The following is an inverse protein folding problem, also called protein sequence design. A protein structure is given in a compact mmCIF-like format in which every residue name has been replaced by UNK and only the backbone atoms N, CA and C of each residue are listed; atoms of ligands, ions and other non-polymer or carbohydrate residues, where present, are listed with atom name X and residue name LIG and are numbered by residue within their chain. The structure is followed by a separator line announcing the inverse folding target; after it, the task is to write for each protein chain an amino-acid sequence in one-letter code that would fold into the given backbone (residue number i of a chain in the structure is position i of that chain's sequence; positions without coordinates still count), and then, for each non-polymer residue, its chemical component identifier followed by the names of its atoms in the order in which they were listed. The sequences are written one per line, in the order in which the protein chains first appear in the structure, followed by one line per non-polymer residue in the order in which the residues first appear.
data_IF_752429753906
#
_entry.id   IF_752429753906
#
_cell.length_a   1.000
_cell.length_b   1.000
_cell.length_c   1.000
_cell.angle_alpha   90.00
_cell.angle_beta   90.00
_cell.angle_gamma   90.00
#
_symmetry.space_group_name_H-M   'P 1'
#
loop_
_entity.id
_entity.type
_entity.pdbx_description
1 polymer ?
#
# COMPACT_ATOMS: atom_id res chain seq x y z
N UNK A 1 6.23 68.84 -1.45
CA UNK A 1 7.26 67.61 -1.14
C UNK A 1 6.74 67.15 -0.45
N UNK A 2 6.74 67.65 1.45
CA UNK A 2 6.78 66.82 2.56
C UNK A 2 5.13 65.87 2.88
N UNK A 3 4.42 66.43 2.26
CA UNK A 3 3.32 66.11 2.63
C UNK A 3 3.14 64.89 1.86
N UNK A 4 3.11 64.63 0.18
CA UNK A 4 3.33 63.52 -0.17
C UNK A 4 3.80 62.04 0.52
N UNK A 5 5.45 62.60 0.68
CA UNK A 5 6.20 61.88 1.34
C UNK A 5 5.95 60.79 2.59
N UNK A 6 5.35 61.61 3.46
CA UNK A 6 4.27 61.30 4.96
C UNK A 6 3.44 60.29 4.33
N UNK A 7 2.72 61.15 3.35
CA UNK A 7 1.58 60.09 2.92
C UNK A 7 1.61 58.19 2.35
N UNK A 8 3.05 58.08 1.88
CA UNK A 8 3.35 57.52 1.35
C UNK A 8 4.29 56.11 2.15
N UNK A 9 4.98 57.04 3.07
CA UNK A 9 5.45 56.29 4.00
C UNK A 9 4.57 55.68 5.30
N UNK A 10 3.57 56.36 5.80
CA UNK A 10 2.65 56.14 6.38
C UNK A 10 2.09 54.77 6.23
N UNK A 11 1.80 54.94 4.52
CA UNK A 11 1.10 53.24 3.89
C UNK A 11 1.85 52.35 3.70
N UNK A 12 3.13 52.57 3.35
CA UNK A 12 4.22 51.86 3.56
C UNK A 12 4.64 51.07 4.36
N UNK A 13 4.52 51.47 6.05
CA UNK A 13 4.58 51.18 7.42
C UNK A 13 3.19 50.37 7.70
N UNK A 14 1.93 51.10 7.09
CA UNK A 14 0.79 50.26 7.17
C UNK A 14 0.50 48.77 7.07
N UNK A 15 0.88 49.18 5.49
CA UNK A 15 0.93 47.66 4.69
C UNK A 15 2.03 46.41 5.76
N UNK A 16 2.88 47.01 6.01
CA UNK A 16 4.24 46.11 6.25
C UNK A 16 3.85 45.87 7.63
N UNK A 17 3.16 46.80 8.57
CA UNK A 17 2.47 46.21 10.00
C UNK A 17 1.11 45.38 9.57
N UNK A 18 0.61 45.13 8.62
CA UNK A 18 -0.54 44.36 8.48
C UNK A 18 0.15 43.11 7.95
N UNK A 19 0.94 42.84 6.99
CA UNK A 19 1.58 41.86 6.70
C UNK A 19 2.48 41.03 7.57
N UNK A 20 2.98 41.53 8.55
CA UNK A 20 3.69 41.40 9.77
C UNK A 20 2.63 40.63 10.99
N UNK A 21 1.34 41.14 10.49
CA UNK A 21 0.49 40.98 11.51
C UNK A 21 -0.23 39.55 11.47
N UNK A 22 -0.32 39.49 10.19
CA UNK A 22 -0.65 37.91 9.11
C UNK A 22 -0.43 37.23 8.83
N UNK A 23 1.34 37.34 9.17
CA UNK A 23 2.59 36.74 9.10
C UNK A 23 2.78 36.28 10.44
N UNK A 24 2.21 37.24 11.72
CA UNK A 24 2.34 36.36 12.91
C UNK A 24 0.86 35.49 13.61
N UNK A 25 -0.17 35.46 12.72
CA UNK A 25 -1.13 34.49 12.91
C UNK A 25 -0.99 33.44 12.10
N UNK A 26 -0.10 33.42 10.87
CA UNK A 26 -0.80 32.43 9.74
C UNK A 26 0.66 31.09 11.29
N UNK A 27 1.61 31.84 11.71
CA UNK A 27 2.91 31.44 12.51
C UNK A 27 1.81 30.86 13.92
N UNK A 28 1.05 31.39 13.94
CA UNK A 28 0.40 30.92 15.46
C UNK A 28 -0.48 30.36 15.56
N UNK A 29 -1.56 29.66 13.69
CA UNK A 29 -2.28 28.41 13.28
C UNK A 29 -0.78 27.34 13.00
N UNK A 30 -0.32 27.76 12.94
CA UNK A 30 0.71 26.65 12.25
C UNK A 30 1.34 26.35 13.44
N UNK A 31 1.83 26.56 14.50
CA UNK A 31 2.26 26.51 16.07
C UNK A 31 1.02 25.92 16.48
N UNK A 32 -0.26 26.43 16.56
CA UNK A 32 -1.21 25.60 17.36
C UNK A 32 -1.26 24.36 16.86
N UNK A 33 -1.71 24.13 15.18
CA UNK A 33 -1.14 22.35 14.78
C UNK A 33 0.12 22.03 14.77
N UNK A 34 0.80 22.22 15.38
CA UNK A 34 2.33 22.05 15.49
C UNK A 34 2.18 20.91 16.72
N UNK A 35 1.61 21.95 17.69
CA UNK A 35 1.70 21.14 19.36
C UNK A 35 0.45 20.56 19.27
N UNK A 36 -0.11 20.24 18.46
CA UNK A 36 -1.64 19.16 18.52
C UNK A 36 -0.79 17.68 17.48
N UNK A 37 -0.14 17.65 17.12
CA UNK A 37 0.54 16.81 16.46
C UNK A 37 2.09 16.20 17.63
N UNK A 38 2.86 16.91 18.35
CA UNK A 38 3.25 16.92 18.67
C UNK A 38 3.31 15.84 20.17
N UNK A 39 1.83 16.15 20.90
CA UNK A 39 1.34 15.73 21.84
C UNK A 39 0.60 14.33 21.93
N UNK A 40 1.19 13.42 21.03
CA UNK A 40 0.54 11.62 20.79
C UNK A 40 2.09 11.24 21.09
N UNK A 41 2.46 11.91 22.31
CA UNK A 41 3.39 10.88 22.62
C UNK A 41 2.67 9.29 23.17
N UNK A 42 3.29 8.54 22.13
CA UNK A 42 3.00 7.19 22.40
C UNK A 42 2.77 6.47 23.23
N UNK A 43 1.12 6.79 23.65
CA UNK A 43 0.61 6.05 24.95
C UNK A 43 1.14 4.29 25.14
N UNK A 44 1.86 3.94 25.92
CA UNK A 44 1.60 2.74 26.12
C UNK A 44 0.70 2.03 25.51
N UNK A 45 0.41 1.38 24.57
CA UNK A 45 -0.79 0.62 24.79
C UNK A 45 -0.87 -0.94 25.08
N UNK A 46 -1.44 -1.08 26.25
CA UNK A 46 -1.36 -1.88 27.06
C UNK A 46 -2.16 -3.07 26.24
N UNK A 47 -1.89 -3.86 26.02
CA UNK A 47 -2.37 -5.45 24.91
C UNK A 47 -2.75 -6.11 25.83
N UNK A 48 -3.85 -6.38 26.14
CA UNK A 48 -4.90 -7.14 26.75
C UNK A 48 -4.63 -8.78 26.74
N UNK A 49 -4.45 -9.83 27.53
CA UNK A 49 -4.58 -11.26 26.64
C UNK A 49 -5.67 -11.75 25.62
N UNK A 50 -5.36 -12.17 24.96
CA UNK A 50 -5.92 -13.01 23.90
C UNK A 50 -6.33 -12.08 22.65
N UNK A 51 -5.28 -10.58 22.53
CA UNK A 51 -5.32 -9.85 21.78
C UNK A 51 -5.31 -10.62 19.84
N UNK A 52 -5.88 -10.02 19.13
CA UNK A 52 -5.96 -10.01 17.79
C UNK A 52 -5.13 -8.80 17.45
N UNK A 53 -3.87 -8.42 16.59
CA UNK A 53 -3.61 -8.35 15.99
C UNK A 53 -4.01 -8.02 14.44
N UNK A 54 -4.97 -7.03 14.63
CA UNK A 54 -5.45 -6.48 13.05
C UNK A 54 -4.91 -5.79 12.61
N UNK A 55 -4.60 -6.01 10.99
CA UNK A 55 -3.78 -5.21 10.02
C UNK A 55 -4.94 -5.16 8.65
N UNK A 56 -5.07 -3.77 8.66
CA UNK A 56 -5.90 -3.34 7.53
C UNK A 56 -4.91 -2.58 7.37
N UNK A 57 -5.05 -3.17 5.35
CA UNK A 57 -4.29 -1.64 4.46
C UNK A 57 -5.21 -0.37 3.96
N UNK A 58 -5.89 0.02 4.64
CA UNK A 58 -6.40 1.17 4.39
C UNK A 58 -5.84 2.17 3.84
N UNK A 59 -4.73 2.43 4.41
CA UNK A 59 -3.28 3.32 4.41
C UNK A 59 -2.56 2.29 3.82
N UNK A 60 -2.04 3.35 2.67
CA UNK A 60 -0.50 2.63 1.86
C UNK A 60 0.55 2.59 3.18
N UNK A 61 1.20 1.25 2.47
CA UNK A 61 2.50 1.20 3.18
C UNK A 61 3.82 1.84 2.52
N UNK A 62 4.29 3.17 2.85
CA UNK A 62 4.92 3.69 2.46
C UNK A 62 6.37 2.92 3.17
N UNK A 63 7.79 3.51 2.07
CA UNK A 63 9.07 3.15 2.87
C UNK A 63 9.14 3.67 4.07
N UNK A 64 8.85 5.09 4.28
CA UNK A 64 8.83 5.89 5.36
C UNK A 64 7.42 6.66 5.38
N UNK A 65 7.78 6.81 6.71
CA UNK A 65 6.32 7.33 7.43
C UNK A 65 6.46 8.99 7.04
N UNK A 66 4.98 8.92 6.52
CA UNK A 66 5.25 10.57 5.74
C UNK A 66 4.04 11.03 6.39
N UNK A 67 4.29 12.35 6.97
CA UNK A 67 3.16 13.19 7.61
C UNK A 67 3.53 14.72 6.93
N UNK A 68 2.78 14.09 6.00
CA UNK A 68 2.47 15.83 4.60
C UNK A 68 1.71 16.94 5.88
N UNK A 69 2.04 17.89 6.19
CA UNK A 69 1.11 18.56 6.61
C UNK A 69 0.55 19.00 5.27
N UNK A 70 0.29 19.32 4.21
CA UNK A 70 0.01 20.15 2.65
C UNK A 70 -0.93 19.22 2.50
N UNK A 71 -1.16 17.61 2.89
CA UNK A 71 -1.91 16.38 2.18
C UNK A 71 -3.63 17.03 2.91
N UNK A 72 -3.77 17.65 3.95
CA UNK A 72 -4.57 18.21 4.58
C UNK A 72 -5.49 18.77 4.10
N UNK A 73 -4.77 20.38 3.54
CA UNK A 73 -5.20 20.93 2.55
C UNK A 73 -5.73 20.88 1.12
N UNK A 74 -5.00 19.54 0.72
CA UNK A 74 -5.37 19.17 -1.22
C UNK A 74 -6.15 18.27 -0.95
N UNK A 75 -6.79 17.65 -0.24
CA UNK A 75 -7.23 16.90 0.14
C UNK A 75 -8.03 16.26 1.47
N UNK A 76 -9.26 17.35 1.62
CA UNK A 76 -9.91 17.18 2.66
C UNK A 76 -10.72 15.89 2.83
N UNK A 77 -9.99 15.12 3.89
CA UNK A 77 -10.53 13.91 4.13
C UNK A 77 -9.96 12.47 3.68
N UNK A 78 -8.88 12.83 2.84
CA UNK A 78 -7.74 11.49 3.18
C UNK A 78 -6.90 11.68 4.43
N UNK A 79 -6.75 10.63 4.97
CA UNK A 79 -5.82 10.74 5.93
C UNK A 79 -4.25 11.10 5.42
N UNK A 80 -3.20 12.17 5.89
CA UNK A 80 -2.11 12.27 5.23
C UNK A 80 -1.24 11.44 5.65
N UNK A 81 -2.04 10.13 6.40
CA UNK A 81 -0.44 9.34 7.07
C UNK A 81 -0.66 8.52 6.08
N UNK A 82 1.19 7.74 6.23
CA UNK A 82 1.57 6.81 5.71
C UNK A 82 1.98 5.85 6.45
N UNK A 83 1.75 4.32 6.84
CA UNK A 83 2.33 3.77 7.78
C UNK A 83 4.02 3.50 7.16
N UNK A 84 5.01 3.60 8.04
CA UNK A 84 6.21 3.57 7.40
C UNK A 84 6.69 1.87 7.62
N UNK A 85 7.16 1.19 6.26
CA UNK A 85 7.31 -0.41 6.32
C UNK A 85 8.23 -0.83 7.09
N UNK A 86 8.78 0.13 7.70
CA UNK A 86 9.74 -0.40 9.19
C UNK A 86 9.13 -0.74 10.24
N UNK A 87 8.16 0.38 10.72
CA UNK A 87 7.16 0.54 12.00
C UNK A 87 6.47 -0.65 11.85
N UNK A 88 5.93 -1.07 10.43
CA UNK A 88 5.06 -2.10 10.00
C UNK A 88 5.49 -3.43 10.25
N UNK A 89 6.69 -3.88 10.31
CA UNK A 89 7.52 -4.62 10.19
C UNK A 89 7.66 -4.62 11.62
N UNK A 90 8.28 -4.22 12.15
CA UNK A 90 9.16 -4.19 13.85
C UNK A 90 7.52 -4.14 14.65
N UNK A 91 6.07 -3.86 14.42
CA UNK A 91 5.39 -4.16 15.24
C UNK A 91 4.76 -5.33 15.12
N UNK A 92 4.78 -6.88 13.73
CA UNK A 92 5.26 -7.75 13.62
C UNK A 92 6.05 -8.74 14.87
N UNK A 93 7.34 -8.21 14.41
CA UNK A 93 8.15 -8.92 14.93
C UNK A 93 7.78 -9.03 16.83
N UNK A 94 7.75 -7.65 17.33
CA UNK A 94 7.21 -7.15 18.59
C UNK A 94 6.03 -8.21 18.91
N UNK A 95 4.71 -8.40 17.68
CA UNK A 95 3.64 -8.90 18.33
C UNK A 95 3.84 -10.74 18.41
N UNK A 96 5.26 -11.00 17.54
CA UNK A 96 5.72 -12.73 17.81
C UNK A 96 6.07 -12.64 18.86
N UNK A 97 6.79 -11.83 19.46
CA UNK A 97 7.16 -12.00 20.43
C UNK A 97 6.08 -12.00 21.81
N UNK A 98 4.73 -11.21 21.67
CA UNK A 98 4.11 -10.79 22.91
C UNK A 98 3.21 -11.91 23.04
N UNK A 99 3.25 -12.72 24.44
CA UNK A 99 2.33 -13.85 24.56
C UNK A 99 0.79 -13.01 24.78
N UNK A 100 0.72 -11.87 24.63
CA UNK A 100 -1.16 -11.13 24.49
C UNK A 100 -1.58 -11.76 23.39
N UNK A 101 -0.78 -11.69 22.17
CA UNK A 101 -0.96 -11.66 20.83
C UNK A 101 -1.43 -12.97 20.43
N UNK A 102 -2.36 -13.27 20.36
CA UNK A 102 -2.98 -15.06 19.77
C UNK A 102 -2.78 -15.19 18.30
N UNK A 103 -2.66 -14.31 17.89
CA UNK A 103 -2.86 -14.24 15.92
C UNK A 103 -2.89 -12.97 15.03
N UNK A 104 -2.49 -12.98 14.14
CA UNK A 104 -2.56 -11.82 13.35
C UNK A 104 -4.15 -12.63 12.15
N UNK A 105 -4.96 -10.89 12.02
CA UNK A 105 -5.70 -11.29 11.20
C UNK A 105 -5.58 -9.97 10.16
N UNK A 106 -5.78 -10.40 8.81
CA UNK A 106 -5.20 -9.38 7.83
C UNK A 106 -6.68 -9.00 7.19
N UNK A 107 -7.16 -8.35 6.97
CA UNK A 107 -8.22 -7.30 5.91
C UNK A 107 -6.92 -7.23 4.46
N UNK A 108 -7.41 -8.32 3.36
CA UNK A 108 -6.43 -8.20 2.31
C UNK A 108 -7.43 -7.67 1.27
N UNK A 109 -8.40 -6.67 1.48
CA UNK A 109 -9.23 -6.06 -0.02
C UNK A 109 -8.58 -4.72 -0.52
N UNK A 110 -7.69 -4.04 -0.31
CA UNK A 110 -7.28 -2.93 -0.20
C UNK A 110 -5.62 -2.89 -0.01
N UNK A 111 -5.16 -4.25 -0.05
CA UNK A 111 -3.26 -4.19 -0.39
C UNK A 111 -2.92 -3.13 -0.79
N UNK A 112 -2.22 -2.41 -0.41
CA UNK A 112 -1.93 -0.81 -1.03
C UNK A 112 -0.46 -0.50 -0.48
N UNK A 113 1.05 -1.03 -1.17
CA UNK A 113 2.10 -0.80 -0.76
C UNK A 113 2.58 0.37 -1.70
N UNK A 114 3.53 1.27 -1.81
CA UNK A 114 4.34 2.16 -2.46
C UNK A 114 4.81 1.63 -3.37
N UNK A 115 6.07 0.44 -3.13
CA UNK A 115 6.26 -0.46 -4.05
C UNK A 115 6.30 -1.60 -3.74
N UNK A 116 6.52 -2.84 -5.05
CA UNK A 116 6.97 -4.40 -4.83
C UNK A 116 7.42 -4.74 -4.43
N UNK A 117 9.13 -4.51 -3.74
CA UNK A 117 10.15 -4.51 -2.65
C UNK A 117 10.04 -4.34 -1.66
N UNK A 118 8.68 -3.24 -1.05
CA UNK A 118 7.67 -2.97 0.58
C UNK A 118 6.70 -3.93 0.51
N UNK A 119 6.08 -4.71 -0.35
CA UNK A 119 5.50 -5.59 -0.32
C UNK A 119 5.78 -7.17 -0.64
N UNK A 120 7.02 -7.40 -1.10
CA UNK A 120 7.64 -8.43 -0.88
C UNK A 120 8.79 -8.82 1.01
N UNK A 121 9.08 -7.47 1.53
CA UNK A 121 9.86 -7.65 2.55
C UNK A 121 8.84 -7.62 3.84
N UNK A 122 7.84 -6.70 3.81
CA UNK A 122 6.46 -7.40 4.46
C UNK A 122 6.02 -8.45 4.35
N UNK A 123 5.71 -9.15 3.01
CA UNK A 123 5.82 -10.84 3.07
C UNK A 123 6.89 -11.78 3.52
N UNK A 124 7.74 -11.44 3.53
CA UNK A 124 8.95 -11.78 4.82
C UNK A 124 8.99 -11.90 5.91
N UNK A 125 7.80 -10.43 6.51
CA UNK A 125 7.67 -10.18 7.79
C UNK A 125 6.84 -11.20 8.84
N UNK A 126 5.69 -10.77 7.71
CA UNK A 126 4.81 -11.81 7.86
C UNK A 126 5.18 -13.87 7.91
N UNK A 127 6.14 -13.98 7.09
CA UNK A 127 6.44 -15.23 7.60
C UNK A 127 8.00 -15.34 8.73
N UNK A 128 8.08 -14.47 9.06
CA UNK A 128 9.41 -14.68 10.57
C UNK A 128 8.03 -14.72 11.86
N UNK A 129 7.09 -14.04 11.50
CA UNK A 129 5.63 -14.15 12.06
C UNK A 129 5.56 -15.50 12.75
N UNK A 130 4.80 -15.85 11.42
CA UNK A 130 4.34 -17.65 11.34
C UNK A 130 5.42 -18.16 11.77
N UNK A 131 6.34 -18.35 11.49
CA UNK A 131 7.85 -18.86 12.54
C UNK A 131 7.42 -19.11 13.75
N UNK A 132 7.21 -17.81 14.33
CA UNK A 132 6.95 -17.85 16.20
C UNK A 132 5.96 -18.90 16.57
N UNK A 133 5.17 -19.49 15.60
CA UNK A 133 4.29 -20.53 16.20
C UNK A 133 2.87 -20.09 16.25
N UNK A 134 2.42 -18.73 15.63
CA UNK A 134 0.97 -17.68 15.72
C UNK A 134 0.51 -17.79 14.39
N UNK A 135 -0.74 -18.29 14.23
CA UNK A 135 -1.56 -18.29 13.24
C UNK A 135 -1.52 -16.67 12.54
N UNK A 136 -1.75 -16.56 11.30
CA UNK A 136 -1.94 -16.02 10.08
C UNK A 136 -3.84 -16.13 9.42
N UNK A 137 -4.51 -15.39 9.71
CA UNK A 137 -5.97 -15.45 9.12
C UNK A 137 -5.91 -14.18 8.40
N UNK A 138 -6.08 -14.45 7.14
CA UNK A 138 -6.29 -13.79 5.89
C UNK A 138 -8.07 -13.66 5.28
N UNK A 139 -8.40 -12.67 5.00
CA UNK A 139 -9.87 -12.26 4.48
C UNK A 139 -9.76 -11.19 3.53
N UNK A 140 -10.68 -11.63 2.45
CA UNK A 140 -11.25 -10.49 1.58
C UNK A 140 -12.06 -10.32 1.07
N UNK A 141 -13.34 -9.37 0.48
CA UNK A 141 -14.06 -9.60 -0.33
C UNK A 141 -13.74 -9.77 -1.81
N UNK A 142 -12.77 -9.37 -1.96
CA UNK A 142 -12.13 -9.41 -3.49
C UNK A 142 -10.53 -9.46 -3.22
N UNK A 143 -9.82 -10.39 -3.93
CA UNK A 143 -8.54 -10.33 -4.10
C UNK A 143 -8.20 -9.62 -5.05
N UNK A 144 -7.56 -9.11 -5.47
CA UNK A 144 -6.29 -8.20 -5.82
C UNK A 144 -4.98 -9.34 -6.19
N UNK A 145 -4.18 -9.20 -7.13
CA UNK A 145 -2.58 -10.06 -7.22
C UNK A 145 -2.12 -9.66 -5.93
N UNK A 146 -1.50 -8.44 -5.77
CA UNK A 146 -0.78 -7.56 -4.82
C UNK A 146 -1.67 -8.29 -3.29
N UNK A 147 -2.90 -8.27 -2.92
CA UNK A 147 -3.76 -8.71 -1.91
C UNK A 147 -3.68 -10.28 -1.67
N UNK A 148 -3.74 -11.07 -2.93
CA UNK A 148 -3.33 -12.34 -2.93
C UNK A 148 -1.87 -12.82 -2.12
N UNK A 149 -1.15 -12.14 -3.11
CA UNK A 149 0.15 -12.55 -2.76
C UNK A 149 0.38 -12.75 -1.28
N UNK A 150 0.25 -11.60 -0.40
CA UNK A 150 0.50 -11.19 0.78
C UNK A 150 -0.49 -12.75 1.79
N UNK A 151 -1.94 -12.73 1.35
CA UNK A 151 -2.81 -13.51 2.11
C UNK A 151 -2.32 -15.21 1.66
N UNK A 152 -1.58 -15.45 0.44
CA UNK A 152 -1.40 -16.88 0.40
C UNK A 152 -0.88 -17.78 1.57
N UNK A 153 0.17 -17.02 2.65
CA UNK A 153 1.53 -17.01 3.60
C UNK A 153 0.46 -17.39 4.57
N UNK A 154 -0.94 -17.00 4.64
CA UNK A 154 -1.89 -17.34 5.65
C UNK A 154 -1.91 -18.69 6.08
N UNK A 155 -2.17 -18.98 7.24
CA UNK A 155 -2.48 -20.78 7.54
C UNK A 155 -4.43 -20.83 7.51
N UNK A 156 -4.80 -19.49 7.24
CA UNK A 156 -5.90 -19.53 6.81
C UNK A 156 -6.53 -18.24 5.85
N UNK A 157 -6.71 -18.65 4.82
CA UNK A 157 -7.42 -18.05 3.42
C UNK A 157 -8.61 -17.91 3.35
N UNK A 158 -9.27 -16.94 3.55
CA UNK A 158 -10.96 -16.80 3.46
C UNK A 158 -11.36 -15.87 2.11
N UNK A 159 -12.37 -16.23 1.37
CA UNK A 159 -12.73 -14.83 0.63
C UNK A 159 -14.14 -15.60 0.99
N UNK A 160 -14.78 -13.82 0.49
CA UNK A 160 -16.67 -13.76 0.29
C UNK A 160 -16.96 -14.77 -0.84
N UNK A 161 -17.79 -15.51 -0.43
CA UNK A 161 -18.52 -16.06 -1.39
C UNK A 161 -18.82 -16.11 -2.53
N UNK A 162 -19.51 -14.36 -2.54
CA UNK A 162 -19.82 -13.65 -4.27
C UNK A 162 -18.26 -12.58 -3.90
N UNK A 163 -17.12 -13.13 -4.11
CA UNK A 163 -16.19 -12.39 -4.14
C UNK A 163 -15.06 -12.68 -5.91
N UNK A 164 -14.56 -11.46 -6.05
CA UNK A 164 -13.90 -11.93 -7.13
C UNK A 164 -12.33 -11.97 -6.97
N UNK A 165 -11.29 -12.65 -7.63
CA UNK A 165 -9.87 -12.68 -7.76
C UNK A 165 -9.44 -12.22 -9.01
N UNK A 166 -8.50 -11.21 -8.87
CA UNK A 166 -7.89 -10.57 -9.93
C UNK A 166 -6.36 -10.60 -10.56
N UNK A 167 -6.05 -11.82 -10.37
CA UNK A 167 -4.84 -12.28 -10.61
C UNK A 167 -4.53 -12.99 -11.85
N UNK A 168 -4.58 -11.98 -12.94
CA UNK A 168 -4.49 -11.87 -14.55
C UNK A 168 -2.95 -11.99 -15.04
N UNK A 169 -2.10 -11.80 -14.11
CA UNK A 169 -0.76 -11.76 -14.23
C UNK A 169 -0.09 -10.31 -14.01
N UNK A 170 1.11 -9.81 -14.82
CA UNK A 170 1.96 -8.44 -14.56
C UNK A 170 1.89 -8.00 -16.09
N UNK A 171 1.20 -6.89 -15.88
CA UNK A 171 1.58 -5.89 -17.12
C UNK A 171 2.13 -4.64 -17.03
N UNK A 172 2.73 -4.10 -18.00
CA UNK A 172 3.18 -2.59 -18.20
C UNK A 172 2.80 -1.95 -19.46
N UNK A 173 2.40 -0.89 -19.21
CA UNK A 173 1.58 0.30 -19.82
C UNK A 173 2.81 1.51 -20.11
N UNK A 174 3.25 1.24 -21.25
CA UNK A 174 4.13 2.47 -21.94
C UNK A 174 3.30 3.51 -22.42
N UNK A 175 3.45 4.83 -22.02
CA UNK A 175 2.75 6.26 -22.98
C UNK A 175 3.78 6.66 -23.69
N UNK A 176 3.26 6.93 -25.08
CA UNK A 176 4.11 7.51 -26.19
C UNK A 176 3.64 8.66 -26.41
N UNK A 177 4.57 9.64 -26.40
CA UNK A 177 3.90 11.40 -26.19
C UNK A 177 4.42 11.96 -27.83
N UNK A 178 5.51 11.50 -28.53
CA UNK A 178 6.35 12.01 -29.63
C UNK A 178 4.96 12.77 -30.72
N UNK A 179 4.09 12.13 -31.67
CA UNK A 179 2.62 12.65 -31.91
C UNK A 179 2.51 13.79 -31.45
N UNK A 180 2.23 13.69 -30.04
CA UNK A 180 1.07 14.61 -29.12
C UNK A 180 2.66 16.10 -29.35
N UNK A 181 3.83 16.04 -28.98
CA UNK A 181 4.80 16.81 -28.66
C UNK A 181 5.00 17.30 -30.63
N UNK A 182 4.92 16.55 -31.30
CA UNK A 182 5.23 16.96 -32.98
C UNK A 182 4.06 17.87 -32.85
N UNK A 183 2.45 17.53 -33.09
CA UNK A 183 1.63 18.48 -33.63
C UNK A 183 1.70 20.01 -32.91
N UNK A 184 2.56 19.93 -31.26
CA UNK A 184 2.49 21.26 -30.34
C UNK A 184 3.60 21.76 -30.62
N UNK A 185 4.70 21.46 -32.11
CA UNK A 185 5.63 22.11 -32.35
C UNK A 185 6.92 21.85 -32.04
N UNK A 186 7.47 20.92 -30.67
CA UNK A 186 7.82 20.25 -29.57
C UNK A 186 8.71 19.35 -30.05
N UNK A 187 9.97 19.56 -30.52
CA UNK A 187 11.08 18.66 -30.90
C UNK A 187 11.81 18.52 -30.18
N UNK A 188 11.89 16.97 -29.60
CA UNK A 188 12.76 16.43 -28.59
C UNK A 188 14.29 15.91 -29.16
N UNK A 189 15.23 16.52 -28.61
CA UNK A 189 16.84 15.86 -29.12
C UNK A 189 17.54 14.88 -27.63
N UNK A 190 17.27 13.61 -27.89
CA UNK A 190 17.53 12.76 -26.56
C UNK A 190 18.84 12.27 -26.96
N UNK A 191 19.73 13.06 -25.67
CA UNK A 191 21.90 12.45 -26.02
C UNK A 191 21.66 11.07 -24.94
N UNK A 192 21.28 9.65 -25.59
CA UNK A 192 21.69 8.61 -24.98
C UNK A 192 22.62 8.00 -25.07
N UNK A 193 23.50 7.16 -23.89
CA UNK A 193 24.56 6.27 -24.21
C UNK A 193 24.23 4.61 -24.13
N UNK A 194 24.48 3.90 -24.59
CA UNK A 194 23.66 2.57 -24.45
C UNK A 194 22.31 1.86 -24.80
N UNK A 195 22.51 0.81 -25.17
CA UNK A 195 21.28 -0.25 -25.56
C UNK A 195 20.06 -0.07 -25.04
N UNK A 196 20.22 0.21 -23.56
CA UNK A 196 19.27 -0.21 -22.41
C UNK A 196 18.79 1.07 -21.86
N UNK A 197 19.18 2.39 -22.52
CA UNK A 197 18.58 4.46 -21.90
C UNK A 197 17.29 3.95 -22.53
N UNK A 198 16.50 3.68 -21.90
CA UNK A 198 14.81 3.64 -22.57
C UNK A 198 13.83 4.67 -22.27
N UNK A 199 14.93 5.58 -20.90
CA UNK A 199 13.62 6.23 -20.45
C UNK A 199 13.20 7.57 -21.28
N UNK A 200 14.14 8.02 -22.26
CA UNK A 200 13.28 8.97 -23.15
C UNK A 200 12.72 8.57 -24.31
N UNK A 201 12.33 7.46 -24.67
CA UNK A 201 11.96 6.78 -25.59
C UNK A 201 10.51 7.32 -25.75
N UNK A 202 9.73 7.41 -24.64
CA UNK A 202 8.08 7.70 -24.89
C UNK A 202 7.95 9.66 -25.53
N UNK A 203 8.99 10.41 -25.35
CA UNK A 203 9.47 11.83 -26.36
C UNK A 203 9.67 11.47 -27.46
N UNK A 204 10.51 10.39 -28.13
CA UNK A 204 11.19 10.58 -29.18
C UNK A 204 10.56 9.58 -30.13
N UNK A 205 9.90 8.13 -29.71
CA UNK A 205 9.07 7.15 -30.36
C UNK A 205 7.59 7.00 -30.18
N UNK A 206 7.02 6.25 -31.33
CA UNK A 206 5.92 5.98 -31.10
C UNK A 206 5.66 4.14 -30.88
N UNK A 207 6.55 3.72 -30.43
CA UNK A 207 6.61 2.16 -30.33
C UNK A 207 7.55 1.96 -29.36
N UNK A 208 7.22 1.19 -28.52
CA UNK A 208 8.53 0.68 -27.95
C UNK A 208 9.79 -0.10 -28.81
N UNK A 209 10.90 0.16 -28.07
CA UNK A 209 12.09 -0.44 -28.91
C UNK A 209 12.01 -1.83 -28.58
N UNK A 210 12.95 -2.84 -29.68
CA UNK A 210 12.97 -3.80 -28.95
C UNK A 210 13.43 -3.98 -27.87
N UNK A 211 15.28 -3.34 -27.38
CA UNK A 211 15.59 -3.36 -26.44
C UNK A 211 14.80 -2.78 -24.87
N UNK A 212 14.49 -2.33 -24.86
CA UNK A 212 13.33 -1.63 -24.20
C UNK A 212 12.09 -2.93 -23.92
N UNK A 213 11.60 -3.12 -25.06
CA UNK A 213 10.82 -4.62 -24.81
C UNK A 213 11.53 -5.44 -23.97
N UNK A 214 12.56 -6.10 -25.13
CA UNK A 214 13.26 -7.06 -23.78
C UNK A 214 13.54 -6.53 -22.30
N UNK A 215 14.11 -5.32 -22.03
CA UNK A 215 13.85 -5.19 -20.60
C UNK A 215 13.19 -5.01 -19.57
N UNK A 216 11.92 -4.72 -20.23
CA UNK A 216 10.78 -4.62 -19.38
C UNK A 216 9.76 -5.85 -19.18
N UNK A 217 10.07 -6.54 -20.36
CA UNK A 217 10.13 -8.01 -20.25
C UNK A 217 10.58 -9.01 -19.13
N UNK A 218 11.76 -9.23 -19.14
CA UNK A 218 12.70 -9.45 -18.38
C UNK A 218 12.39 -8.94 -16.61
N UNK A 219 12.17 -7.96 -16.73
CA UNK A 219 11.89 -7.27 -15.09
C UNK A 219 10.01 -7.74 -14.51
N UNK A 220 9.21 -7.88 -15.88
CA UNK A 220 8.32 -8.42 -15.58
C UNK A 220 8.24 -9.77 -15.22
N UNK A 221 8.80 -11.06 -15.71
CA UNK A 221 8.82 -12.26 -15.43
C UNK A 221 9.39 -12.54 -14.35
N UNK A 222 10.90 -11.56 -13.94
CA UNK A 222 10.97 -12.20 -12.76
C UNK A 222 10.69 -11.49 -11.65
N UNK A 223 9.54 -10.39 -11.77
CA UNK A 223 8.72 -10.08 -10.37
C UNK A 223 7.61 -11.54 -10.51
N UNK A 224 6.87 -11.99 -11.78
CA UNK A 224 6.08 -12.61 -11.65
C UNK A 224 6.44 -14.07 -10.87
N UNK A 225 8.00 -14.53 -11.61
CA UNK A 225 8.25 -15.74 -11.28
C UNK A 225 8.76 -15.35 -10.02
N UNK A 226 9.02 -15.02 -9.38
CA UNK A 226 9.05 -14.53 -7.67
C UNK A 226 7.77 -15.48 -7.00
N UNK A 227 6.81 -13.83 -7.45
CA UNK A 227 5.62 -14.39 -6.78
C UNK A 227 4.98 -15.62 -6.81
N UNK A 228 4.87 -16.31 -8.24
CA UNK A 228 4.71 -17.66 -8.17
C UNK A 228 5.04 -18.60 -7.43
N UNK A 229 6.12 -18.47 -7.26
CA UNK A 229 7.25 -19.42 -6.47
C UNK A 229 6.79 -19.47 -5.02
N UNK A 230 6.77 -18.62 -4.49
CA UNK A 230 6.31 -18.22 -3.39
C UNK A 230 4.73 -18.27 -3.19
N UNK A 231 3.83 -18.01 -3.58
CA UNK A 231 2.51 -18.91 -3.74
C UNK A 231 1.98 -19.90 -3.76
N UNK A 232 2.95 -20.66 -4.75
CA UNK A 232 2.65 -21.97 -5.76
C UNK A 232 3.80 -23.04 -3.59
N UNK A 233 4.55 -22.49 -3.02
CA UNK A 233 4.78 -22.92 -1.91
C UNK A 233 4.11 -23.11 -0.73
N UNK A 234 3.75 -21.54 -0.59
CA UNK A 234 2.40 -21.79 0.14
C UNK A 234 1.51 -21.88 0.21
N UNK A 235 0.74 -22.20 -0.85
CA UNK A 235 -0.46 -22.82 -1.31
C UNK A 235 -0.41 -24.47 -1.40
N UNK A 236 0.74 -25.22 -1.78
CA UNK A 236 1.34 -26.34 -1.87
C UNK A 236 1.18 -26.85 -2.95
N UNK A 237 1.17 -26.26 -3.81
CA UNK A 237 0.96 -26.48 -5.37
C UNK A 237 2.31 -26.14 -6.29
N UNK A 238 2.30 -26.72 -7.24
CA UNK A 238 3.25 -26.88 -8.86
C UNK A 238 2.90 -24.94 -9.19
N UNK A 239 4.05 -24.79 -9.39
CA UNK A 239 4.46 -23.33 -10.53
C UNK A 239 3.62 -23.52 -11.63
N UNK A 240 3.76 -24.56 -12.58
CA UNK A 240 2.90 -24.89 -13.70
C UNK A 240 1.78 -24.57 -13.38
N UNK A 241 0.99 -25.35 -12.56
CA UNK A 241 -0.35 -25.55 -12.28
C UNK A 241 -1.05 -24.30 -11.95
N UNK A 242 -0.12 -23.41 -11.03
CA UNK A 242 -0.79 -22.08 -10.92
C UNK A 242 -0.51 -21.07 -11.91
N UNK A 243 0.63 -21.35 -13.04
CA UNK A 243 0.46 -20.45 -14.26
C UNK A 243 -0.41 -21.27 -14.97
N UNK A 244 -0.84 -22.17 -15.07
CA UNK A 244 -1.92 -22.57 -15.95
C UNK A 244 -3.31 -21.95 -15.60
N UNK A 245 -3.58 -22.25 -14.29
CA UNK A 245 -5.23 -21.44 -13.63
C UNK A 245 -4.77 -19.86 -14.15
N UNK A 246 -3.64 -18.78 -14.02
CA UNK A 246 -3.86 -17.95 -14.80
C UNK A 246 -3.70 -17.43 -16.27
N UNK A 247 -3.00 -18.44 -16.69
CA UNK A 247 -2.97 -18.20 -18.09
C UNK A 247 -4.70 -18.63 -19.21
N UNK A 248 -5.31 -19.61 -18.24
CA UNK A 248 -6.16 -19.89 -18.26
C UNK A 248 -7.50 -19.29 -17.79
N UNK A 249 -7.49 -18.03 -17.23
CA UNK A 249 -8.25 -17.25 -16.39
C UNK A 249 -8.88 -18.01 -15.60
N UNK A 250 -8.98 -19.06 -15.12
CA UNK A 250 -9.60 -19.97 -14.00
C UNK A 250 -9.93 -18.94 -13.08
N UNK A 251 -9.00 -18.23 -12.59
CA UNK A 251 -9.08 -18.03 -11.07
C UNK A 251 -9.80 -16.27 -11.15
N UNK A 252 -11.04 -16.68 -11.51
CA UNK A 252 -11.89 -15.31 -11.99
C UNK A 252 -13.24 -15.24 -10.75
N UNK A 253 -13.42 -16.58 -9.81
CA UNK A 253 -14.61 -16.73 -8.77
C UNK A 253 -13.81 -17.16 -7.35
N UNK A 254 -15.04 -17.08 -6.55
CA UNK A 254 -14.30 -17.09 -5.35
C UNK A 254 -14.50 -18.88 -4.79
N UNK A 255 -15.61 -19.64 -5.86
CA UNK A 255 -15.45 -21.31 -6.06
C UNK A 255 -14.49 -21.58 -7.05
N UNK A 256 -13.77 -21.01 -7.98
CA UNK A 256 -12.68 -21.72 -8.46
C UNK A 256 -11.37 -21.33 -7.87
N UNK A 257 -11.36 -20.43 -6.45
CA UNK A 257 -10.18 -20.49 -6.11
C UNK A 257 -10.15 -21.28 -4.53
N UNK A 258 -11.36 -21.45 -4.68
CA UNK A 258 -11.73 -22.82 -3.12
C UNK A 258 -11.16 -23.84 -4.14
N UNK A 259 -11.49 -24.41 -5.29
CA UNK A 259 -11.73 -25.94 -6.01
C UNK A 259 -10.03 -25.72 -6.21
N UNK A 260 -9.42 -25.07 -6.36
CA UNK A 260 -7.76 -25.30 -6.65
C UNK A 260 -6.95 -24.97 -5.83
N UNK A 261 -7.55 -25.13 -4.32
CA UNK A 261 -6.85 -24.66 -3.08
C UNK A 261 -6.41 -23.72 -2.63
N UNK A 262 -6.46 -22.34 -3.48
CA UNK A 262 -5.87 -21.22 -3.41
C UNK A 262 -6.44 -20.73 -2.40
N UNK A 263 -7.89 -20.80 -1.78
CA UNK A 263 -8.58 -19.87 -0.94
C UNK A 263 -9.16 -21.37 0.11
N UNK A 264 -9.08 -21.16 1.28
CA UNK A 264 -9.36 -22.44 2.35
C UNK A 264 -11.04 -22.55 2.97
N UNK A 265 -11.72 -21.07 2.66
CA UNK A 265 -12.88 -21.33 3.21
C UNK A 265 -13.83 -20.05 2.50
N UNK A 266 -15.19 -20.21 1.66
CA UNK A 266 -16.22 -18.85 1.81
C UNK A 266 -16.80 -18.78 2.40
N UNK A 267 -16.57 -17.29 3.18
CA UNK A 267 -17.04 -16.63 4.07
C UNK A 267 -17.38 -15.49 4.01
N UNK A 268 -19.02 -15.52 4.61
CA UNK A 268 -19.12 -13.81 4.47
C UNK A 268 -18.70 -13.16 6.06
N UNK A 269 -18.51 -11.39 5.68
CA UNK A 269 -17.53 -11.04 6.81
C UNK A 269 -18.55 -11.31 8.72
N UNK A 270 -19.41 -11.19 8.11
CA UNK A 270 -20.05 -11.49 9.84
C UNK A 270 -19.83 -13.31 10.05
N UNK A 271 -19.85 -13.89 9.49
CA UNK A 271 -19.06 -15.28 9.68
C UNK A 271 -17.57 -15.55 10.05
N UNK A 272 -16.78 -14.40 9.20
CA UNK A 272 -15.14 -14.24 9.61
C UNK A 272 -15.01 -13.86 10.98
N UNK A 273 -16.05 -12.67 11.38
CA UNK A 273 -16.29 -11.82 12.91
C UNK A 273 -16.87 -13.24 13.91
N UNK A 274 -17.65 -14.02 13.49
CA UNK A 274 -17.91 -15.22 14.52
C UNK A 274 -17.24 -16.49 13.80
N UNK A 275 -16.15 -16.91 13.32
CA UNK A 275 -15.03 -17.45 13.61
C UNK A 275 -13.76 -16.41 14.06
N UNK A 276 -13.47 -15.46 14.29
CA UNK A 276 -12.75 -14.83 14.92
C UNK A 276 -12.82 -14.79 16.85
N UNK A 277 -14.34 -14.40 16.81
CA UNK A 277 -14.77 -14.31 18.33
C UNK A 277 -14.84 -16.09 18.76
N UNK A 278 -14.45 -17.19 18.20
CA UNK A 278 -14.54 -18.60 18.58
C UNK A 278 -13.56 -18.81 18.68
N UNK A 279 -12.64 -18.33 18.02
CA UNK A 279 -10.95 -18.29 18.16
C UNK A 279 -10.45 -17.47 19.58
N UNK A 280 -11.04 -16.33 19.51
CA UNK A 280 -10.65 -15.21 21.29
C UNK A 280 -11.41 -16.09 22.43
N UNK A 281 -12.41 -16.56 22.25
CA UNK A 281 -13.39 -17.30 23.35
C UNK A 281 -14.13 -15.56 23.53
N UNK A 282 -14.93 -14.97 22.96
CA UNK A 282 -15.75 -14.07 22.99
C UNK A 282 -17.09 -13.91 22.70
N UNK A 283 -18.52 -13.02 22.60
CA UNK A 283 -19.04 -13.11 22.60
C UNK A 283 -19.55 -12.48 21.00
N UNK A 284 -18.68 -11.63 21.50
CA UNK A 284 -19.19 -10.34 20.35
C UNK A 284 -17.30 -10.12 19.63
N UNK A 285 -17.47 -9.34 18.46
CA UNK A 285 -16.31 -8.69 18.07
C UNK A 285 -15.99 -7.33 18.46
N UNK A 286 -17.29 -6.71 18.47
CA UNK A 286 -16.44 -5.47 19.76
C UNK A 286 -15.60 -5.77 20.90
N UNK A 287 -16.03 -6.99 21.63
CA UNK A 287 -15.19 -7.64 22.49
C UNK A 287 -13.63 -8.17 22.38
N UNK A 288 -13.32 -8.14 21.08
CA UNK A 288 -12.19 -8.99 20.76
C UNK A 288 -11.27 -8.03 20.50
N UNK A 289 -10.40 -7.84 21.39
CA UNK A 289 -8.63 -6.73 21.45
C UNK A 289 -7.84 -6.88 20.88
#
# INVERSE_FOLDING_TARGET
MSKFFKTTLAAFLGTFIALFAVMLLLFSIIGSLSSSISSQESQKVIVAPNSVLKIDFAEMIAEQDAENPLSMISSPGASGKSLGLLKAINSLEIAAQDPSIKFVYMNCDNVNFESLSSLEEFRAALSRFKSSGKAIIAYANNYSAPGYYLASIADKVIMNEYGSANILGLGSNLVFLKDFLDKLGVGIQLIRHGKYKSAGEMYINNNISPANREQNQEMIDAIWDSWVAEIAQSREITVDEFNQLVDNLTLSDAEDMKEHNLVDELMYQNEVEDYICTLTETSKIEDVK
#
